data_IF_222951919708
#
_entry.id   IF_222951919708
#
_cell.length_a   1.000
_cell.length_b   1.000
_cell.length_c   1.000
_cell.angle_alpha   90.00
_cell.angle_beta   90.00
_cell.angle_gamma   90.00
#
_symmetry.space_group_name_H-M   'P 1'
#
loop_
_entity.id
_entity.type
_entity.pdbx_description
1 polymer ?
#
# COMPACT_ATOMS: atom_id res chain seq x y z
N UNK A 1 -37.01 -13.77 -22.40
CA UNK A 1 -35.37 -13.63 -21.40
C UNK A 1 -35.07 -14.22 -20.44
N UNK A 2 -34.91 -15.10 -20.80
CA UNK A 2 -33.95 -16.12 -19.52
C UNK A 2 -33.69 -15.78 -18.19
N UNK A 3 -34.23 -16.71 -17.04
CA UNK A 3 -34.28 -15.76 -15.78
C UNK A 3 -33.14 -16.32 -15.06
N UNK A 4 -31.96 -15.68 -14.95
CA UNK A 4 -30.83 -15.95 -14.45
C UNK A 4 -30.91 -16.21 -13.06
N UNK A 5 -30.92 -17.06 -12.58
CA UNK A 5 -30.79 -17.90 -11.03
C UNK A 5 -29.10 -17.48 -10.78
N UNK A 6 -29.27 -16.59 -10.23
CA UNK A 6 -28.15 -16.45 -9.35
C UNK A 6 -27.96 -17.42 -7.24
N UNK A 7 -27.33 -17.99 -6.98
CA UNK A 7 -26.76 -18.60 -5.60
C UNK A 7 -27.05 -17.59 -4.46
N UNK A 8 -28.03 -17.51 -3.83
CA UNK A 8 -27.92 -16.60 -2.72
C UNK A 8 -26.64 -16.78 -2.09
N UNK A 9 -26.02 -17.31 -1.63
CA UNK A 9 -24.45 -17.37 -1.19
C UNK A 9 -23.79 -16.85 -1.88
N UNK A 10 -23.64 -16.29 -3.99
CA UNK A 10 -22.44 -15.95 -4.17
C UNK A 10 -22.78 -14.36 -3.96
N UNK A 11 -24.43 -14.11 -3.89
CA UNK A 11 -24.50 -12.46 -3.80
C UNK A 11 -24.33 -12.51 -2.54
N UNK A 12 -24.34 -12.66 -1.13
CA UNK A 12 -23.68 -12.98 0.16
C UNK A 12 -22.18 -12.61 0.16
N UNK A 13 -21.80 -12.99 -0.78
CA UNK A 13 -20.33 -13.47 -1.04
C UNK A 13 -19.68 -12.05 -1.50
N UNK A 14 -20.56 -11.28 -2.76
CA UNK A 14 -20.12 -10.00 -3.11
C UNK A 14 -20.23 -9.18 -2.26
N UNK A 15 -21.46 -9.11 -1.16
CA UNK A 15 -21.99 -7.94 -0.56
C UNK A 15 -20.71 -7.88 0.46
N UNK A 16 -20.24 -9.37 1.44
CA UNK A 16 -19.57 -9.38 2.06
C UNK A 16 -17.73 -8.64 1.66
N UNK A 17 -17.38 -8.76 0.37
CA UNK A 17 -16.05 -8.20 0.09
C UNK A 17 -16.15 -6.88 -0.22
N UNK A 18 -17.87 -6.58 -0.75
CA UNK A 18 -17.71 -5.09 -0.75
C UNK A 18 -17.50 -4.29 0.58
N UNK A 19 -18.59 -4.70 1.54
CA UNK A 19 -18.18 -4.40 2.74
C UNK A 19 -16.64 -4.16 3.39
N UNK A 20 -16.07 -5.36 3.02
CA UNK A 20 -14.50 -5.13 3.53
C UNK A 20 -13.85 -4.37 3.04
N UNK A 21 -14.08 -4.18 1.95
CA UNK A 21 -13.27 -3.21 0.73
C UNK A 21 -13.67 -2.10 1.24
N UNK A 22 -14.69 -1.44 1.42
CA UNK A 22 -15.27 -0.12 1.68
C UNK A 22 -15.39 0.09 3.55
N UNK A 23 -14.92 -0.47 4.42
CA UNK A 23 -15.01 -1.00 5.49
C UNK A 23 -16.66 -0.46 6.34
N UNK A 24 -17.72 -0.69 5.24
CA UNK A 24 -19.06 -0.72 5.70
C UNK A 24 -19.56 -1.62 6.26
N UNK A 25 -20.64 -1.18 7.16
CA UNK A 25 -21.33 -2.55 7.84
C UNK A 25 -22.71 -2.23 7.22
N UNK A 26 -22.85 -1.45 5.96
CA UNK A 26 -24.00 -1.87 5.26
C UNK A 26 -24.62 -2.69 4.44
N UNK A 27 -25.51 -3.36 4.53
CA UNK A 27 -26.32 -4.43 3.98
C UNK A 27 -26.61 -4.18 2.77
N UNK A 28 -26.00 -4.61 1.39
CA UNK A 28 -26.24 -4.16 0.21
C UNK A 28 -27.41 -5.11 -0.34
N UNK A 29 -28.76 -4.57 -1.18
CA UNK A 29 -28.88 -5.34 -2.69
C UNK A 29 -28.75 -5.14 -3.07
N UNK A 30 -28.70 -6.57 -4.06
CA UNK A 30 -28.68 -6.88 -5.54
C UNK A 30 -27.92 -5.34 -6.54
N UNK A 31 -29.39 -4.45 -6.83
CA UNK A 31 -29.24 -3.62 -7.18
C UNK A 31 -28.40 -2.28 -7.18
N UNK A 32 -27.53 -2.66 -5.95
CA UNK A 32 -26.59 -1.28 -5.27
C UNK A 32 -24.91 -2.30 -5.04
N UNK A 33 -25.05 -2.99 -5.56
CA UNK A 33 -23.64 -3.81 -5.10
C UNK A 33 -22.62 -3.34 -6.71
N UNK A 34 -23.49 -2.36 -7.94
CA UNK A 34 -22.97 -2.07 -8.95
C UNK A 34 -22.63 -0.72 -8.63
N UNK A 35 -23.29 -0.01 -7.67
CA UNK A 35 -23.06 1.03 -7.80
C UNK A 35 -22.25 1.42 -6.21
N UNK A 36 -22.65 0.49 -5.48
CA UNK A 36 -20.81 0.38 -4.54
C UNK A 36 -19.56 -0.35 -4.91
N UNK A 37 -19.65 -1.04 -5.83
CA UNK A 37 -18.18 -1.17 -6.33
C UNK A 37 -17.87 -0.30 -7.04
N UNK A 38 -18.96 0.54 -7.78
CA UNK A 38 -18.49 1.74 -8.64
C UNK A 38 -18.06 2.52 -7.96
N UNK A 39 -18.66 3.16 -6.66
CA UNK A 39 -18.14 3.95 -5.31
C UNK A 39 -16.87 3.83 -4.71
N UNK A 40 -16.37 2.48 -4.58
CA UNK A 40 -15.40 1.66 -4.51
C UNK A 40 -14.00 1.62 -5.34
N UNK A 41 -14.03 3.15 -5.81
CA UNK A 41 -13.15 3.61 -7.08
C UNK A 41 -12.29 2.87 -6.12
N UNK A 42 -11.53 2.02 -6.86
CA UNK A 42 -10.19 1.29 -6.50
C UNK A 42 -9.18 2.20 -6.65
N UNK A 43 -8.62 2.67 -5.01
CA UNK A 43 -7.47 3.38 -4.99
C UNK A 43 -7.61 5.35 -4.75
N UNK A 44 -8.78 5.64 -5.62
CA UNK A 44 -9.06 7.13 -5.41
C UNK A 44 -8.80 7.51 -3.99
N UNK A 45 -9.63 6.79 -3.08
CA UNK A 45 -9.96 7.74 -2.02
C UNK A 45 -8.95 7.99 -0.92
N UNK A 46 -7.63 6.77 -1.06
CA UNK A 46 -6.75 7.24 -0.34
C UNK A 46 -5.58 7.83 -1.27
N UNK A 47 -5.32 7.94 -2.32
CA UNK A 47 -4.05 8.09 -3.34
C UNK A 47 -4.37 9.92 -3.49
N UNK A 48 -5.46 9.88 -3.07
CA UNK A 48 -6.05 11.76 -3.75
C UNK A 48 -5.75 12.95 -2.83
N UNK A 49 -5.46 12.63 -1.93
CA UNK A 49 -5.22 13.59 -0.29
C UNK A 49 -3.74 13.40 -0.07
N UNK A 50 -3.26 12.37 -0.17
CA UNK A 50 -1.66 12.42 0.56
C UNK A 50 -0.20 11.83 -0.67
N UNK A 51 -0.63 11.73 -1.72
CA UNK A 51 0.15 11.01 -2.18
C UNK A 51 0.44 11.54 -3.81
N UNK A 52 1.07 12.49 -4.46
CA UNK A 52 1.43 13.88 -5.56
C UNK A 52 1.07 12.15 -6.82
N UNK A 53 0.74 13.08 -7.79
CA UNK A 53 -0.45 12.34 -8.81
C UNK A 53 0.79 11.56 -9.59
N UNK A 54 2.50 12.02 -9.81
CA UNK A 54 3.28 11.08 -10.54
C UNK A 54 3.37 10.10 -9.57
N UNK A 55 3.62 9.54 -8.34
CA UNK A 55 3.69 8.63 -7.66
C UNK A 55 2.33 8.02 -8.17
N UNK A 56 1.32 7.72 -8.06
CA UNK A 56 0.11 7.36 -7.94
C UNK A 56 0.25 6.90 -9.43
N UNK A 57 0.92 7.72 -10.76
CA UNK A 57 0.79 6.95 -12.22
C UNK A 57 1.62 5.90 -12.03
N UNK A 58 2.98 6.06 -11.72
CA UNK A 58 4.08 5.10 -11.73
C UNK A 58 3.35 3.77 -10.84
N UNK A 59 2.87 4.25 -9.81
CA UNK A 59 2.37 3.02 -8.88
C UNK A 59 1.33 2.15 -9.95
N UNK A 60 0.36 2.61 -10.10
CA UNK A 60 -0.72 2.05 -11.22
C UNK A 60 0.16 1.54 -12.28
N UNK A 61 0.92 2.02 -12.69
CA UNK A 61 2.13 1.47 -14.01
C UNK A 61 2.65 -0.20 -13.33
N UNK A 62 2.98 0.21 -12.22
CA UNK A 62 3.54 -1.24 -11.68
C UNK A 62 3.04 -2.07 -11.24
N UNK A 63 1.56 -2.19 -10.21
CA UNK A 63 0.83 -2.61 -10.18
C UNK A 63 0.14 -3.23 -11.56
N UNK A 64 -0.13 -2.83 -12.57
CA UNK A 64 -0.77 -3.24 -14.01
C UNK A 64 0.35 -4.66 -14.35
N UNK A 65 1.75 -4.21 -14.34
CA UNK A 65 2.79 -5.07 -15.06
C UNK A 65 2.97 -6.26 -13.52
N UNK A 66 2.51 -6.14 -12.68
CA UNK A 66 2.52 -7.22 -11.64
C UNK A 66 1.25 -8.11 -11.52
N UNK A 67 -0.28 -7.37 -11.82
CA UNK A 67 -1.16 -8.06 -12.03
C UNK A 67 -1.36 -8.85 -12.95
N UNK A 68 -0.22 -8.80 -14.08
CA UNK A 68 -0.46 -9.20 -15.38
C UNK A 68 0.42 -10.68 -15.40
N UNK A 69 1.06 -11.10 -14.58
CA UNK A 69 1.76 -12.31 -14.29
C UNK A 69 1.53 -12.91 -12.76
N UNK A 70 0.65 -12.36 -12.20
CA UNK A 70 -0.04 -12.86 -10.73
C UNK A 70 -0.98 -14.05 -10.88
N UNK A 71 -0.72 -14.78 -10.27
CA UNK A 71 -1.45 -16.38 -10.01
C UNK A 71 -2.17 -16.33 -8.53
N UNK A 72 -2.69 -17.32 -8.43
CA UNK A 72 -3.07 -17.90 -7.33
C UNK A 72 -2.06 -18.60 -6.25
N UNK A 73 -1.48 -19.12 -6.95
CA UNK A 73 -0.28 -19.39 -6.28
C UNK A 73 0.86 -18.67 -5.84
N UNK A 74 0.89 -17.13 -6.55
CA UNK A 74 1.96 -15.90 -6.46
C UNK A 74 2.26 -15.65 -5.32
N UNK A 75 3.43 -15.41 -4.79
CA UNK A 75 3.74 -14.62 -3.34
C UNK A 75 4.17 -13.59 -3.90
N UNK A 76 3.46 -12.43 -3.86
CA UNK A 76 3.79 -11.01 -4.17
C UNK A 76 4.00 -9.61 -2.74
N UNK A 77 5.50 -9.61 -2.24
CA UNK A 77 6.05 -8.87 -1.86
C UNK A 77 6.50 -7.48 -1.83
N UNK A 78 6.79 -6.39 -1.40
CA UNK A 78 7.68 -5.41 -2.07
C UNK A 78 9.33 -5.71 -0.81
N UNK A 79 9.89 -5.10 -1.71
CA UNK A 79 11.50 -5.32 -1.02
C UNK A 79 12.42 -3.70 -0.91
N UNK A 80 12.57 -3.36 0.00
CA UNK A 80 13.29 -2.00 0.15
C UNK A 80 14.27 -2.12 0.91
N UNK A 81 15.39 -1.41 0.60
CA UNK A 81 16.95 -1.16 1.05
C UNK A 81 16.96 0.05 1.24
N UNK A 82 18.46 0.58 1.53
CA UNK A 82 19.50 1.65 1.48
C UNK A 82 18.57 2.87 1.42
N UNK A 83 18.04 3.40 2.74
CA UNK A 83 16.69 4.55 2.77
C UNK A 83 18.01 5.60 3.17
N UNK A 84 19.41 4.71 3.68
CA UNK A 84 20.41 5.93 4.01
C UNK A 84 20.18 6.96 4.91
N UNK A 85 18.76 6.86 5.92
CA UNK A 85 18.32 8.40 6.10
C UNK A 85 19.19 8.88 6.88
N UNK A 86 19.08 10.40 6.48
CA UNK A 86 19.81 11.32 7.58
C UNK A 86 18.95 12.70 7.61
N UNK A 87 18.53 12.66 8.77
CA UNK A 87 17.75 14.28 9.03
C UNK A 87 17.98 15.66 8.45
N UNK A 88 19.52 16.29 8.61
CA UNK A 88 19.74 16.90 8.39
C UNK A 88 20.31 17.00 6.84
N UNK A 89 19.87 15.81 6.01
CA UNK A 89 20.11 15.81 4.15
C UNK A 89 18.59 15.89 4.13
N UNK A 90 18.04 17.25 3.36
CA UNK A 90 16.93 17.87 2.55
C UNK A 90 16.89 16.35 1.60
N UNK A 91 17.96 16.31 0.67
CA UNK A 91 17.82 15.18 -0.55
C UNK A 91 17.62 13.67 -0.22
N UNK A 92 17.77 13.41 1.19
CA UNK A 92 17.57 12.13 1.81
C UNK A 92 16.43 11.99 2.17
N UNK A 93 15.83 13.10 2.74
CA UNK A 93 14.78 13.15 3.75
C UNK A 93 13.28 13.21 2.41
N UNK A 94 13.35 13.56 1.55
CA UNK A 94 12.43 13.72 0.63
C UNK A 94 12.33 12.70 -0.57
N UNK A 95 14.09 11.56 -0.82
CA UNK A 95 13.92 10.21 -1.64
C UNK A 95 13.11 9.32 -0.35
N UNK A 96 13.32 10.13 0.83
CA UNK A 96 12.75 8.56 1.39
C UNK A 96 11.33 8.70 2.07
N UNK A 97 10.33 10.03 2.00
CA UNK A 97 9.55 10.12 1.74
C UNK A 97 8.56 10.15 0.61
N UNK A 98 9.08 10.34 -0.80
CA UNK A 98 8.65 10.02 -1.83
C UNK A 98 8.72 8.05 -1.91
N UNK A 99 9.72 7.79 -1.62
CA UNK A 99 9.67 6.14 -1.38
C UNK A 99 8.51 5.75 -0.91
N UNK A 100 8.27 6.04 0.78
CA UNK A 100 7.23 5.82 1.66
C UNK A 100 5.86 6.13 1.28
N UNK A 101 5.31 6.86 0.12
CA UNK A 101 4.37 7.38 -0.63
C UNK A 101 4.41 6.64 -1.95
N UNK A 102 5.50 5.91 -2.38
CA UNK A 102 4.92 5.27 -3.50
C UNK A 102 4.86 3.52 -2.85
N UNK A 103 5.29 3.17 -1.93
CA UNK A 103 5.16 1.69 -1.25
C UNK A 103 3.44 1.99 -0.58
N UNK A 104 2.89 3.22 -0.32
CA UNK A 104 1.95 3.40 0.56
C UNK A 104 0.61 3.36 -0.92
N UNK A 105 0.94 3.85 -1.90
CA UNK A 105 0.00 3.77 -2.97
C UNK A 105 0.38 2.67 -3.46
N UNK A 106 1.28 1.78 -3.93
CA UNK A 106 0.94 0.15 -4.14
C UNK A 106 0.54 -0.57 -2.95
N UNK A 107 0.48 -0.26 -1.52
CA UNK A 107 -0.53 -1.19 -0.59
C UNK A 107 -1.97 -0.92 -0.87
N UNK A 108 -2.46 0.39 -1.54
CA UNK A 108 -3.66 0.15 -1.75
C UNK A 108 -4.24 0.17 -2.93
N UNK A 109 -3.19 0.06 -4.09
CA UNK A 109 -3.39 -0.16 -5.45
C UNK A 109 -3.65 -1.85 -5.82
N UNK A 110 -2.59 -2.57 -5.50
CA UNK A 110 -2.26 -4.04 -5.48
C UNK A 110 -2.78 -4.60 -4.21
N UNK A 111 -4.18 -5.18 -4.35
CA UNK A 111 -4.85 -6.04 -3.66
C UNK A 111 -3.66 -7.65 -3.62
N UNK A 112 -3.66 -7.84 -2.66
CA UNK A 112 -2.26 -9.46 -2.46
C UNK A 112 -1.57 -9.11 -2.14
N UNK A 113 -0.70 -8.34 -1.54
CA UNK A 113 0.12 -8.41 -1.53
C UNK A 113 0.93 -8.61 0.03
N UNK A 114 1.59 -10.09 0.08
CA UNK A 114 1.86 -10.57 0.81
C UNK A 114 2.34 -10.45 2.31
N UNK A 115 3.66 -9.82 2.05
CA UNK A 115 4.36 -8.65 2.97
C UNK A 115 5.17 -7.91 2.31
N UNK A 116 5.96 -7.09 3.16
CA UNK A 116 6.84 -6.22 2.94
C UNK A 116 8.07 -6.82 3.60
N UNK A 117 9.39 -6.30 3.31
CA UNK A 117 10.91 -6.61 3.46
C UNK A 117 11.41 -5.08 3.28
N UNK A 118 12.22 -4.88 4.22
CA UNK A 118 13.22 -3.86 4.08
C UNK A 118 14.43 -4.45 4.72
N UNK A 119 15.95 -4.42 3.95
CA UNK A 119 16.96 -5.40 3.95
C UNK A 119 18.12 -4.46 4.56
N UNK A 120 17.40 -3.48 5.13
CA UNK A 120 19.10 -3.15 6.17
C UNK A 120 19.24 -1.64 5.50
N UNK A 121 20.05 -1.15 5.95
CA UNK A 121 20.66 0.34 5.63
C UNK A 121 19.69 1.57 6.03
N UNK A 122 19.22 1.36 6.94
CA UNK A 122 17.98 2.29 7.46
C UNK A 122 18.43 4.21 7.54
N UNK A 123 19.52 3.90 8.31
CA UNK A 123 20.34 5.48 8.30
C UNK A 123 21.54 4.91 8.46
N UNK A 124 22.58 6.72 7.60
CA UNK A 124 23.65 7.14 7.82
C UNK A 124 24.49 7.47 8.79
N UNK A 125 25.24 7.39 8.93
CA UNK A 125 26.15 7.75 10.30
C UNK A 125 27.31 8.31 9.57
N UNK A 126 28.13 9.71 10.71
CA UNK A 126 29.43 9.73 10.69
C UNK A 126 29.95 9.90 11.38
N UNK A 127 31.12 9.89 11.51
CA UNK A 127 32.47 9.78 12.78
C UNK A 127 31.84 11.10 13.63
N UNK A 128 31.03 11.94 13.58
CA UNK A 128 30.35 12.92 14.14
C UNK A 128 28.89 12.66 14.51
N UNK A 129 28.63 11.79 14.25
CA UNK A 129 27.05 11.38 14.36
C UNK A 129 27.10 10.80 15.18
N UNK A 130 26.31 12.01 16.54
CA UNK A 130 25.85 11.53 17.92
C UNK A 130 24.94 10.06 18.45
N UNK A 131 24.86 9.62 19.10
CA UNK A 131 24.08 8.29 19.47
C UNK A 131 22.34 8.95 19.36
N UNK A 132 22.37 10.42 19.75
CA UNK A 132 20.86 10.96 20.09
C UNK A 132 20.31 11.15 18.28
N UNK A 133 21.19 11.80 17.67
CA UNK A 133 21.26 12.13 16.32
C UNK A 133 20.85 10.53 15.65
N UNK A 134 21.88 9.30 15.50
CA UNK A 134 21.07 8.33 15.07
C UNK A 134 19.71 7.41 15.55
N UNK A 135 19.43 7.82 16.93
CA UNK A 135 18.57 7.20 17.51
C UNK A 135 17.06 8.43 16.47
N UNK A 136 17.15 9.32 16.14
CA UNK A 136 16.28 10.57 15.52
C UNK A 136 16.27 9.78 14.13
N UNK A 137 17.40 9.33 13.59
CA UNK A 137 17.26 9.07 11.94
C UNK A 137 16.79 7.67 11.96
N UNK A 138 16.82 6.85 12.49
CA UNK A 138 16.31 5.63 12.88
C UNK A 138 14.56 5.82 12.86
N UNK A 139 14.71 6.62 14.34
CA UNK A 139 12.55 6.84 14.71
C UNK A 139 12.07 7.49 13.27
N UNK A 140 13.01 8.30 12.56
CA UNK A 140 12.42 9.07 11.29
C UNK A 140 11.72 7.95 9.78
N UNK A 141 12.60 7.23 9.71
CA UNK A 141 13.02 6.27 8.74
C UNK A 141 12.12 5.04 9.03
N UNK A 142 11.63 4.74 10.31
CA UNK A 142 11.29 3.80 11.13
C UNK A 142 9.52 3.94 10.46
N UNK A 143 9.19 5.17 10.80
CA UNK A 143 7.30 6.04 10.60
C UNK A 143 7.53 6.11 9.45
N UNK A 144 8.29 6.62 8.29
CA UNK A 144 7.80 6.57 6.99
C UNK A 144 7.48 5.15 6.33
N UNK A 145 8.26 3.80 6.67
CA UNK A 145 8.51 2.84 6.38
C UNK A 145 6.43 2.08 7.16
N UNK A 146 6.78 2.37 8.36
CA UNK A 146 5.76 2.25 9.20
C UNK A 146 4.32 2.36 8.11
N UNK A 147 4.10 4.01 7.89
CA UNK A 147 2.91 4.30 7.01
C UNK A 147 3.00 3.95 5.40
N UNK A 148 4.49 3.75 4.94
CA UNK A 148 4.15 3.58 3.84
C UNK A 148 3.85 1.74 3.62
N UNK A 149 4.22 1.18 4.67
CA UNK A 149 3.32 -0.52 4.48
C UNK A 149 1.96 -0.53 4.76
N UNK A 150 1.47 0.30 5.63
CA UNK A 150 0.18 0.42 6.16
C UNK A 150 -0.09 -0.85 6.46
N UNK A 151 -0.52 -1.62 6.40
CA UNK A 151 -1.54 -2.68 7.88
C UNK A 151 -0.99 -3.86 6.60
N UNK A 152 -0.10 -4.06 6.17
CA UNK A 152 0.59 -5.15 5.08
C UNK A 152 1.40 -5.45 6.50
N UNK A 153 2.00 -7.68 6.68
CA UNK A 153 2.74 -7.67 7.31
C UNK A 153 4.21 -7.36 6.24
N UNK A 154 5.25 -6.78 7.89
CA UNK A 154 6.62 -5.93 7.62
C UNK A 154 7.51 -6.80 8.24
N UNK A 155 8.80 -6.94 7.11
CA UNK A 155 10.02 -7.90 7.76
C UNK A 155 11.00 -6.86 7.91
N UNK A 156 11.82 -7.06 8.68
CA UNK A 156 12.95 -6.03 8.93
C UNK A 156 14.33 -6.97 9.49
N UNK A 157 15.21 -6.64 8.81
CA UNK A 157 17.08 -6.80 8.78
C UNK A 157 17.44 -5.95 10.31
#
# INVERSE_FOLDING_TARGET
MAKKLYEEADVQAVAAAIRLRNGSSTTYKLSQMASAIESMKTGDKYVQTDVPEYVRTEALAVAKKVSAVQTTDSITFIAASDAHHHSDDEYIVDGNLHAGMAMKALSYIMPGIDFCCFLGDYSIGSETTTLAQGRQHFAEINAILKEGFGGIPQFRT
#
